data_IF_156587422115
#
_entry.id   IF_156587422115
#
_cell.length_a   1.000
_cell.length_b   1.000
_cell.length_c   1.000
_cell.angle_alpha   90.00
_cell.angle_beta   90.00
_cell.angle_gamma   90.00
#
_symmetry.space_group_name_H-M   'P 1'
#
loop_
_entity.id
_entity.type
_entity.pdbx_description
1 polymer ?
#
# COMPACT_ATOMS: atom_id res chain seq x y z
N UNK A 1 -9.79 -10.16 4.01
CA UNK A 1 -10.07 -9.82 2.78
C UNK A 1 -9.85 -9.94 1.66
N UNK A 2 -9.25 -10.89 0.56
CA UNK A 2 -8.66 -10.45 -0.66
C UNK A 2 -9.65 -10.01 -1.61
N UNK A 3 -9.94 -8.96 -2.33
CA UNK A 3 -10.69 -8.58 -2.85
C UNK A 3 -10.04 -7.83 -4.69
N UNK A 4 -10.25 -9.23 -5.41
CA UNK A 4 -9.93 -9.51 -6.90
C UNK A 4 -10.64 -8.09 -7.94
N UNK A 5 -9.91 -7.77 -8.74
CA UNK A 5 -11.16 -6.70 -9.41
C UNK A 5 -10.17 -6.85 -10.89
N UNK A 6 -11.20 -7.24 -11.79
CA UNK A 6 -10.55 -7.31 -12.98
C UNK A 6 -8.93 -8.00 -13.10
N UNK A 7 -8.84 -8.85 -12.10
CA UNK A 7 -7.73 -9.91 -12.01
C UNK A 7 -7.46 -10.93 -13.43
N UNK A 8 -6.67 -11.55 -13.64
CA UNK A 8 -6.50 -12.62 -14.66
C UNK A 8 -6.72 -13.66 -13.53
N UNK A 9 -7.65 -14.76 -13.87
CA UNK A 9 -7.86 -15.84 -13.04
C UNK A 9 -6.64 -17.02 -12.57
N UNK A 10 -5.71 -16.70 -13.80
CA UNK A 10 -4.65 -17.60 -13.90
C UNK A 10 -3.49 -16.84 -11.98
N UNK A 11 -4.12 -15.52 -11.95
CA UNK A 11 -3.33 -14.44 -10.98
C UNK A 11 -3.66 -15.04 -9.37
N UNK A 12 -5.11 -14.91 -9.91
CA UNK A 12 -5.98 -14.85 -8.74
C UNK A 12 -5.83 -16.53 -8.08
N UNK A 13 -6.08 -17.42 -8.90
CA UNK A 13 -6.00 -19.21 -8.71
C UNK A 13 -4.67 -19.01 -7.96
N UNK A 14 -2.95 -18.34 -8.30
CA UNK A 14 -1.86 -18.62 -7.80
C UNK A 14 -2.13 -17.72 -6.28
N UNK A 15 -2.54 -16.63 -5.96
CA UNK A 15 -2.83 -15.92 -4.55
C UNK A 15 -3.65 -17.11 -3.91
N UNK A 16 -4.48 -17.81 -4.24
CA UNK A 16 -5.56 -18.45 -3.48
C UNK A 16 -4.73 -19.65 -3.12
N UNK A 17 -3.78 -19.98 -3.94
CA UNK A 17 -2.80 -21.75 -3.91
C UNK A 17 -1.91 -21.07 -2.76
N UNK A 18 -0.87 -19.86 -3.10
CA UNK A 18 0.00 -19.35 -1.82
C UNK A 18 -0.53 -19.09 -1.11
N UNK A 19 -1.69 -19.20 -0.11
CA UNK A 19 -2.76 -18.59 1.02
C UNK A 19 -3.02 -20.11 1.60
N UNK A 20 -3.12 -20.95 0.42
CA UNK A 20 -3.78 -22.26 1.12
C UNK A 20 -2.33 -23.17 1.86
N UNK A 21 -1.24 -23.15 0.98
CA UNK A 21 0.36 -23.84 1.00
C UNK A 21 0.72 -23.03 2.37
N UNK A 22 0.21 -22.06 2.69
CA UNK A 22 0.69 -21.24 4.04
C UNK A 22 -0.71 -21.19 5.42
N UNK A 23 -1.14 -22.08 4.82
CA UNK A 23 -2.38 -21.92 5.47
C UNK A 23 -3.23 -20.96 6.18
N UNK A 24 -2.85 -19.67 5.57
CA UNK A 24 -3.83 -18.55 5.53
C UNK A 24 -5.66 -18.61 5.04
N UNK A 25 -6.13 -19.71 4.19
CA UNK A 25 -7.42 -20.10 4.08
C UNK A 25 -8.33 -19.71 5.20
N UNK A 26 -7.70 -20.29 6.36
CA UNK A 26 -8.34 -20.76 7.91
C UNK A 26 -9.11 -19.19 8.22
N UNK A 27 -8.37 -18.18 8.06
CA UNK A 27 -8.90 -16.85 8.19
C UNK A 27 -9.04 -15.95 7.10
N UNK A 28 -8.86 -16.43 5.65
CA UNK A 28 -9.15 -15.75 4.78
C UNK A 28 -10.22 -16.02 3.55
N UNK A 29 -10.46 -14.78 3.15
CA UNK A 29 -11.65 -14.94 2.30
C UNK A 29 -11.77 -14.33 0.96
N UNK A 30 -11.66 -14.90 -0.05
CA UNK A 30 -11.80 -13.83 -1.13
C UNK A 30 -12.52 -13.76 -1.81
N UNK A 31 -12.91 -12.69 -2.71
CA UNK A 31 -13.77 -11.66 -3.51
C UNK A 31 -13.41 -11.58 -4.95
N UNK A 32 -13.85 -12.26 -5.72
CA UNK A 32 -13.13 -12.13 -7.29
C UNK A 32 -14.30 -11.65 -8.45
N UNK A 33 -14.09 -11.15 -8.93
CA UNK A 33 -14.57 -10.33 -10.11
C UNK A 33 -13.57 -10.51 -11.23
N UNK A 34 -13.16 -11.43 -11.94
CA UNK A 34 -12.41 -11.64 -13.16
C UNK A 34 -12.41 -9.90 -14.27
N UNK A 35 -11.40 -10.58 -15.12
CA UNK A 35 -11.12 -9.37 -16.09
C UNK A 35 -12.17 -9.49 -16.83
N UNK A 36 -12.75 -10.87 -17.69
CA UNK A 36 -13.93 -10.92 -18.16
C UNK A 36 -15.31 -10.80 -17.86
N UNK A 37 -15.18 -10.29 -16.49
CA UNK A 37 -16.75 -10.19 -16.22
C UNK A 37 -17.39 -8.50 -16.67
N UNK A 38 -18.27 -8.46 -16.26
CA UNK A 38 -18.81 -7.34 -16.64
C UNK A 38 -18.43 -6.40 -15.60
N UNK A 39 -18.64 -4.90 -16.59
CA UNK A 39 -18.40 -3.92 -15.80
C UNK A 39 -19.24 -3.46 -14.43
N UNK A 40 -20.66 -3.93 -14.33
CA UNK A 40 -21.38 -3.94 -13.00
C UNK A 40 -20.56 -5.12 -11.82
N UNK A 41 -19.97 -5.85 -12.44
CA UNK A 41 -19.68 -6.83 -11.52
C UNK A 41 -18.39 -6.64 -11.00
N UNK A 42 -17.27 -6.13 -11.55
CA UNK A 42 -16.30 -5.43 -10.95
C UNK A 42 -16.48 -4.06 -10.34
N UNK A 43 -17.48 -3.28 -11.02
CA UNK A 43 -18.34 -2.45 -10.20
C UNK A 43 -18.01 -2.80 -8.16
N UNK A 44 -19.28 -3.96 -8.18
CA UNK A 44 -20.02 -4.02 -7.00
C UNK A 44 -18.76 -4.81 -6.21
N UNK A 45 -18.18 -5.50 -6.62
CA UNK A 45 -17.53 -6.98 -6.03
C UNK A 45 -16.34 -5.86 -4.67
N UNK A 46 -15.98 -4.89 -4.95
CA UNK A 46 -14.96 -4.15 -3.79
C UNK A 46 -16.28 -3.86 -2.56
N UNK A 47 -17.09 -3.51 -2.93
CA UNK A 47 -18.77 -3.30 -1.85
C UNK A 47 -18.79 -4.57 -1.43
N UNK A 48 -19.07 -5.98 -2.32
CA UNK A 48 -18.92 -6.76 -1.32
C UNK A 48 -18.11 -7.04 -0.27
N UNK A 49 -16.98 -6.96 -0.74
CA UNK A 49 -16.11 -7.50 0.31
C UNK A 49 -15.83 -6.60 1.48
N UNK A 50 -16.20 -5.23 1.28
CA UNK A 50 -16.47 -5.05 2.55
C UNK A 50 -17.64 -4.70 3.31
N UNK A 51 -18.90 -5.11 3.11
CA UNK A 51 -19.47 -5.31 3.56
C UNK A 51 -19.48 -7.00 4.23
N UNK A 52 -19.05 -7.82 3.71
CA UNK A 52 -18.29 -9.09 4.31
C UNK A 52 -17.44 -8.60 5.71
N UNK A 53 -16.26 -7.95 5.39
CA UNK A 53 -15.34 -7.05 6.60
C UNK A 53 -16.15 -6.21 7.82
N UNK A 54 -17.20 -5.63 7.48
CA UNK A 54 -18.18 -5.27 8.22
C UNK A 54 -18.93 -6.26 9.11
N UNK A 55 -19.78 -7.39 8.60
CA UNK A 55 -19.95 -8.31 9.40
C UNK A 55 -18.94 -8.81 10.40
N UNK A 56 -17.54 -8.93 10.15
CA UNK A 56 -17.03 -9.60 11.32
C UNK A 56 -16.49 -8.29 12.18
N UNK A 57 -16.34 -7.04 11.74
CA UNK A 57 -15.63 -5.64 12.49
C UNK A 57 -17.05 -5.59 13.45
N UNK A 58 -18.07 -5.64 13.24
CA UNK A 58 -19.33 -5.21 13.89
C UNK A 58 -19.22 -6.21 14.82
N UNK A 59 -18.37 -7.76 15.11
CA UNK A 59 -18.69 -8.63 16.20
C UNK A 59 -17.29 -8.31 16.88
N UNK A 60 -16.68 -7.41 16.59
CA UNK A 60 -15.67 -7.04 17.77
C UNK A 60 -14.12 -7.69 17.37
N UNK A 61 -14.21 -8.16 15.61
CA UNK A 61 -12.99 -8.49 15.27
C UNK A 61 -12.49 -7.59 14.20
N UNK A 62 -10.95 -7.51 14.16
CA UNK A 62 -9.88 -7.03 13.41
C UNK A 62 -9.90 -8.00 11.97
N UNK A 63 -9.83 -6.70 10.76
CA UNK A 63 -9.93 -7.23 9.63
C UNK A 63 -8.90 -6.60 8.61
N UNK A 64 -8.07 -7.10 7.86
CA UNK A 64 -7.98 -6.63 6.98
C UNK A 64 -7.99 -6.89 5.62
N UNK A 65 -8.47 -6.34 5.02
CA UNK A 65 -9.36 -5.89 3.36
C UNK A 65 -8.35 -5.49 2.44
N UNK A 66 -7.92 -6.12 1.42
CA UNK A 66 -6.97 -5.60 0.07
C UNK A 66 -7.97 -5.47 -1.21
N UNK A 67 -7.90 -4.28 -1.65
CA UNK A 67 -8.77 -4.04 -3.03
C UNK A 67 -7.74 -4.62 -3.90
N UNK A 68 -7.66 -5.43 -4.77
CA UNK A 68 -6.63 -5.47 -6.12
C UNK A 68 -7.62 -5.49 -7.68
N UNK A 69 -7.40 -4.25 -8.02
CA UNK A 69 -7.24 -3.13 -7.68
C UNK A 69 -8.32 -1.85 -7.89
N UNK A 70 -8.74 -0.73 -7.10
CA UNK A 70 -9.56 0.09 -7.57
C UNK A 70 -8.96 1.18 -8.87
N UNK A 71 -7.84 0.96 -9.41
CA UNK A 71 -7.88 1.30 -10.76
C UNK A 71 -9.16 0.83 -11.96
N UNK A 72 -9.09 -0.59 -11.71
CA UNK A 72 -9.91 -1.22 -12.78
C UNK A 72 -11.22 -1.10 -12.25
N UNK A 73 -11.70 -1.09 -10.97
CA UNK A 73 -13.24 -0.64 -10.44
C UNK A 73 -13.48 0.48 -11.18
N UNK A 74 -12.28 1.87 -10.92
CA UNK A 74 -12.69 2.98 -11.60
C UNK A 74 -12.69 3.24 -13.04
N UNK A 75 -12.16 2.34 -13.81
CA UNK A 75 -12.74 1.84 -15.27
C UNK A 75 -13.60 1.49 -15.30
N UNK A 76 -14.39 0.77 -14.88
CA UNK A 76 -15.38 0.18 -15.27
C UNK A 76 -16.74 0.85 -14.63
N UNK A 77 -16.10 1.76 -13.75
CA UNK A 77 -17.40 2.68 -13.31
C UNK A 77 -17.49 4.03 -14.27
N UNK A 78 -16.20 4.25 -14.86
CA UNK A 78 -16.17 4.94 -16.15
C UNK A 78 -16.93 4.39 -17.01
N UNK A 79 -16.94 3.30 -17.67
CA UNK A 79 -17.54 2.23 -19.04
C UNK A 79 -19.04 2.28 -18.09
N UNK A 80 -19.51 1.99 -17.33
CA UNK A 80 -20.92 1.73 -16.75
C UNK A 80 -21.97 3.55 -17.03
N UNK A 81 -20.73 4.60 -16.87
CA UNK A 81 -21.15 5.94 -17.11
C UNK A 81 -20.96 6.73 -17.86
N UNK A 82 -20.10 6.02 -19.12
CA UNK A 82 -20.26 6.46 -20.75
C UNK A 82 -21.42 5.67 -21.40
N UNK A 83 -21.65 4.64 -20.84
CA UNK A 83 -22.78 3.37 -21.44
C UNK A 83 -24.10 4.42 -21.11
N UNK A 84 -24.42 5.00 -20.17
CA UNK A 84 -25.34 5.56 -19.40
C UNK A 84 -25.67 7.07 -19.83
N UNK A 85 -24.63 7.60 -20.52
CA UNK A 85 -24.73 8.80 -21.00
C UNK A 85 -24.23 10.20 -20.47
N UNK A 86 -24.00 9.60 -19.17
CA UNK A 86 -23.63 10.61 -17.94
C UNK A 86 -22.52 11.45 -18.59
N UNK A 87 -22.36 13.09 -18.70
CA UNK A 87 -21.18 13.62 -19.27
C UNK A 87 -20.00 13.03 -18.35
N UNK A 88 -19.04 12.87 -19.28
CA UNK A 88 -17.60 12.41 -18.78
C UNK A 88 -17.02 14.12 -18.28
N UNK A 89 -16.00 13.98 -17.19
CA UNK A 89 -15.14 14.72 -16.24
C UNK A 89 -13.67 14.52 -17.09
N UNK A 90 -12.92 15.04 -16.30
CA UNK A 90 -11.06 14.85 -16.30
C UNK A 90 -11.37 13.24 -16.42
N UNK A 91 -10.19 13.05 -17.29
CA UNK A 91 -9.73 12.23 -17.76
C UNK A 91 -10.92 10.80 -18.35
N UNK A 92 -12.28 11.74 -19.14
CA UNK A 92 -13.19 10.66 -19.23
C UNK A 92 -14.20 10.28 -18.22
N UNK A 93 -13.83 10.10 -16.83
CA UNK A 93 -14.56 9.61 -15.42
C UNK A 93 -15.84 10.39 -15.47
N UNK A 94 -16.57 10.29 -14.70
CA UNK A 94 -17.75 10.96 -14.37
C UNK A 94 -17.37 11.62 -12.95
N UNK A 95 -18.28 12.90 -13.30
CA UNK A 95 -18.07 14.05 -12.18
C UNK A 95 -17.98 13.38 -10.38
N UNK A 96 -18.48 12.08 -9.92
CA UNK A 96 -18.63 11.73 -8.80
C UNK A 96 -17.75 10.06 -8.53
N UNK A 97 -16.79 9.73 -9.42
CA UNK A 97 -15.59 9.37 -9.10
C UNK A 97 -14.96 9.01 -8.06
N UNK A 98 -15.21 10.34 -7.34
CA UNK A 98 -14.59 10.51 -5.78
C UNK A 98 -14.99 10.08 -4.73
N UNK A 99 -16.37 10.00 -5.23
CA UNK A 99 -17.41 9.13 -3.89
C UNK A 99 -17.40 8.14 -4.86
N UNK A 100 -17.45 7.13 -5.67
CA UNK A 100 -17.31 6.03 -5.86
C UNK A 100 -15.99 5.40 -4.67
N UNK A 101 -14.88 5.82 -4.41
CA UNK A 101 -13.90 5.46 -3.69
C UNK A 101 -14.11 5.79 -2.14
N UNK A 102 -14.10 7.32 -1.85
CA UNK A 102 -14.52 7.28 -0.60
C UNK A 102 -15.82 6.43 0.35
N UNK A 103 -16.80 6.77 -0.22
CA UNK A 103 -17.67 5.97 0.20
C UNK A 103 -17.58 4.57 0.90
N UNK A 104 -16.57 3.70 -0.16
CA UNK A 104 -15.73 2.35 0.04
C UNK A 104 -15.03 2.63 0.93
N UNK A 105 -14.08 3.56 1.21
CA UNK A 105 -12.80 3.73 1.82
C UNK A 105 -12.93 4.14 3.06
N UNK A 106 -14.06 4.88 3.21
CA UNK A 106 -14.16 5.63 4.65
C UNK A 106 -15.43 4.48 5.51
N UNK A 107 -15.50 3.10 4.87
CA UNK A 107 -16.57 2.23 5.82
C UNK A 107 -15.05 1.39 6.25
N UNK A 108 -13.60 1.32 6.19
CA UNK A 108 -12.82 1.32 6.95
C UNK A 108 -12.08 2.09 8.51
N UNK A 109 -12.32 1.26 9.43
CA UNK A 109 -12.33 2.07 10.38
C UNK A 109 -11.80 1.23 11.67
N UNK A 110 -11.68 1.76 13.12
CA UNK A 110 -11.94 1.27 14.11
C UNK A 110 -13.49 2.11 14.98
N UNK A 111 -13.78 1.00 15.70
CA UNK A 111 -15.35 1.09 16.65
C UNK A 111 -14.70 1.60 17.85
N UNK A 112 -15.36 2.21 18.14
CA UNK A 112 -15.67 2.92 19.86
C UNK A 112 -15.89 1.08 20.73
N UNK A 113 -15.26 1.40 21.56
CA UNK A 113 -15.63 0.11 22.71
C UNK A 113 -17.05 -0.09 22.77
N UNK A 114 -18.01 0.92 22.55
CA UNK A 114 -19.60 0.78 22.66
C UNK A 114 -20.05 0.07 21.89
N UNK A 115 -19.45 0.50 20.51
CA UNK A 115 -19.71 -0.03 18.99
C UNK A 115 -19.59 -1.39 18.90
N UNK A 116 -18.55 -2.43 19.90
CA UNK A 116 -18.19 -3.46 19.88
C UNK A 116 -16.28 -3.37 19.62
N UNK A 117 -15.74 -2.44 19.20
CA UNK A 117 -14.53 -2.46 19.45
C UNK A 117 -13.56 -2.87 18.07
N UNK A 118 -14.38 -3.23 16.97
CA UNK A 118 -13.72 -4.41 16.01
C UNK A 118 -13.35 -3.12 14.98
N UNK A 119 -12.06 -3.45 14.27
CA UNK A 119 -11.07 -3.00 13.48
C UNK A 119 -11.42 -3.31 11.91
N UNK A 120 -11.37 -2.43 10.98
CA UNK A 120 -11.02 -2.58 9.67
C UNK A 120 -10.30 -1.81 8.78
N UNK A 121 -8.94 -2.62 8.68
CA UNK A 121 -8.05 -1.75 7.53
C UNK A 121 -8.16 -2.28 6.57
N UNK A 122 -8.10 -0.94 5.54
CA UNK A 122 -8.20 -1.14 4.05
C UNK A 122 -6.69 -1.10 3.00
N UNK A 123 -6.43 -1.70 2.55
CA UNK A 123 -4.77 -1.63 1.50
C UNK A 123 -5.75 -1.95 0.26
N UNK A 124 -6.05 -0.39 -0.37
CA UNK A 124 -6.47 -0.31 -1.70
C UNK A 124 -5.10 -0.39 -3.09
N UNK A 125 -4.94 -1.31 -3.52
CA UNK A 125 -4.05 -0.98 -4.50
C UNK A 125 -4.14 -0.28 -5.65
N UNK A 126 -3.52 0.50 -6.20
CA UNK A 126 -3.85 2.00 -7.41
C UNK A 126 -2.59 1.78 -8.53
N UNK A 127 -2.96 1.20 -9.58
CA UNK A 127 -1.99 1.19 -10.78
C UNK A 127 -2.05 2.75 -11.34
N UNK A 128 -0.52 2.81 -11.46
CA UNK A 128 0.39 4.61 -12.32
C UNK A 128 0.36 4.29 -13.35
N UNK A 129 0.18 4.66 -14.06
CA UNK A 129 1.27 4.93 -15.75
C UNK A 129 2.52 5.51 -15.60
N UNK A 130 4.28 4.96 -15.80
CA UNK A 130 5.00 5.18 -15.32
C UNK A 130 5.66 6.17 -13.95
N UNK A 131 4.64 5.57 -13.30
CA UNK A 131 5.24 5.78 -11.86
C UNK A 131 4.28 7.47 -11.67
N UNK A 132 3.07 7.91 -12.57
CA UNK A 132 2.80 9.10 -12.41
C UNK A 132 1.38 8.73 -11.22
N UNK A 133 2.12 9.60 -9.54
CA UNK A 133 1.31 9.84 -9.01
C UNK A 133 0.42 11.03 -9.31
N UNK A 134 0.47 11.94 -9.66
CA UNK A 134 -0.53 12.92 -10.30
C UNK A 134 -1.54 12.66 -10.96
N UNK A 135 -1.68 11.61 -11.48
CA UNK A 135 -2.94 11.09 -12.08
C UNK A 135 -4.06 11.47 -11.77
N UNK A 136 -5.49 11.64 -12.22
CA UNK A 136 -6.71 11.89 -11.41
C UNK A 136 -7.23 10.53 -10.30
N UNK A 137 -6.97 9.45 -10.70
CA UNK A 137 -7.47 8.61 -9.56
C UNK A 137 -6.00 8.23 -8.59
N UNK A 138 -5.17 7.96 -8.57
CA UNK A 138 -3.88 8.26 -7.66
C UNK A 138 -4.01 9.42 -6.24
N UNK A 139 -4.37 10.59 -7.14
CA UNK A 139 -4.55 11.79 -6.36
C UNK A 139 -5.69 12.00 -5.82
N UNK A 140 -7.03 11.42 -5.93
CA UNK A 140 -8.15 11.15 -5.45
C UNK A 140 -8.22 10.06 -4.43
N UNK A 141 -7.25 8.91 -4.43
CA UNK A 141 -7.34 7.83 -3.41
C UNK A 141 -6.35 8.13 -2.43
N UNK A 142 -5.25 9.17 -2.34
CA UNK A 142 -4.35 9.87 -1.97
C UNK A 142 -4.97 11.06 -0.87
N UNK A 143 -5.98 11.16 -1.62
CA UNK A 143 -6.72 12.47 -0.46
C UNK A 143 -7.56 11.78 0.32
N UNK A 144 -7.89 10.47 0.02
CA UNK A 144 -9.04 9.35 1.06
C UNK A 144 -8.83 8.72 2.25
N UNK A 145 -7.39 8.39 1.46
CA UNK A 145 -6.65 7.33 2.92
C UNK A 145 -5.69 8.08 3.93
N UNK A 146 -5.23 7.24 4.49
CA UNK A 146 -4.44 7.87 5.39
C UNK A 146 -3.07 7.75 5.17
N UNK A 147 -2.58 8.04 4.10
CA UNK A 147 -1.23 7.79 3.57
C UNK A 147 -1.14 6.78 2.53
N UNK A 148 -0.21 6.72 1.70
CA UNK A 148 0.12 5.90 0.76
C UNK A 148 1.60 4.91 0.90
N UNK A 149 2.21 3.96 0.48
CA UNK A 149 3.17 3.28 0.18
C UNK A 149 2.98 3.43 -1.32
N UNK A 150 4.47 4.03 -1.87
CA UNK A 150 4.75 3.97 -3.33
C UNK A 150 6.00 2.95 -3.55
N UNK A 151 5.75 1.85 -4.64
CA UNK A 151 6.21 1.32 -5.03
C UNK A 151 7.17 1.88 -6.58
N UNK A 152 8.68 1.92 -6.45
CA UNK A 152 9.17 2.05 -7.03
C UNK A 152 9.91 1.44 -8.49
N UNK A 153 9.49 1.12 -9.63
CA UNK A 153 9.99 0.43 -10.57
C UNK A 153 11.85 0.62 -10.51
N UNK A 154 12.37 1.53 -10.43
CA UNK A 154 13.69 1.53 -10.50
C UNK A 154 14.20 1.10 -9.14
N UNK A 155 14.08 0.79 -8.32
CA UNK A 155 14.26 0.58 -6.93
C UNK A 155 14.01 -0.99 -7.21
N UNK A 156 12.67 -1.32 -7.48
CA UNK A 156 12.56 -2.77 -8.13
C UNK A 156 14.20 -3.42 -8.71
N UNK A 157 14.29 -2.86 -9.46
CA UNK A 157 15.51 -3.07 -10.94
C UNK A 157 16.37 -2.76 -10.04
N UNK A 158 16.65 -2.35 -9.18
CA UNK A 158 18.49 -2.21 -8.71
C UNK A 158 18.13 -3.13 -7.48
N UNK A 159 17.45 -4.09 -7.14
CA UNK A 159 17.26 -5.02 -6.05
C UNK A 159 16.98 -4.62 -5.09
N UNK A 160 16.14 -3.39 -4.58
CA UNK A 160 15.86 -3.22 -3.41
C UNK A 160 14.20 -3.66 -3.15
N UNK A 161 14.06 -4.79 -2.35
CA UNK A 161 12.95 -4.94 -2.43
C UNK A 161 12.85 -5.23 -0.89
N UNK A 162 11.20 -5.04 -0.42
CA UNK A 162 10.34 -4.35 -1.30
C UNK A 162 11.05 -2.89 -1.85
N UNK A 163 10.28 -2.91 -2.75
CA UNK A 163 10.80 -1.99 -3.50
C UNK A 163 10.20 -0.20 -3.58
N UNK A 164 10.07 0.01 -1.66
CA UNK A 164 9.56 1.00 -1.56
C UNK A 164 10.20 2.48 -1.23
N UNK A 165 9.58 3.78 -1.84
CA UNK A 165 10.45 4.92 -1.77
C UNK A 165 9.86 5.52 -0.63
N UNK A 166 10.53 5.63 0.25
CA UNK A 166 10.55 6.09 1.54
C UNK A 166 9.94 7.57 1.19
N UNK A 167 10.74 8.03 0.48
CA UNK A 167 10.58 10.05 0.83
C UNK A 167 9.30 9.97 0.04
N UNK A 168 8.81 9.35 -0.48
CA UNK A 168 7.23 9.53 -1.84
C UNK A 168 5.98 8.83 -0.59
N UNK A 169 6.60 7.81 0.37
CA UNK A 169 5.62 7.01 0.74
C UNK A 169 5.24 8.07 1.95
N UNK A 170 4.29 8.20 2.42
CA UNK A 170 3.14 9.46 3.94
C UNK A 170 2.27 7.90 4.64
N UNK A 171 2.64 7.97 6.08
CA UNK A 171 1.38 8.06 6.64
C UNK A 171 1.02 9.21 7.76
N UNK A 172 -0.41 9.36 7.55
CA UNK A 172 -1.41 10.49 8.76
C UNK A 172 -0.91 9.95 9.92
N UNK A 173 -1.20 8.98 10.13
CA UNK A 173 -1.43 8.51 11.52
C UNK A 173 0.45 8.57 12.11
N UNK A 174 1.27 8.29 11.58
CA UNK A 174 2.34 8.44 12.09
C UNK A 174 3.04 7.65 12.80
N UNK A 175 3.81 7.98 13.73
CA UNK A 175 4.05 7.86 15.21
C UNK A 175 3.47 7.63 15.86
N UNK A 176 1.95 7.97 15.65
CA UNK A 176 0.89 7.63 17.08
C UNK A 176 0.52 5.79 16.89
N UNK A 177 0.85 5.29 15.60
CA UNK A 177 0.20 3.77 15.41
C UNK A 177 1.80 2.80 16.23
N UNK A 178 2.94 3.78 16.11
CA UNK A 178 3.93 2.78 16.76
C UNK A 178 4.51 2.03 18.10
N UNK A 179 5.05 1.14 18.15
CA UNK A 179 5.09 0.77 19.57
C UNK A 179 6.17 2.11 19.84
N UNK A 180 6.54 2.27 20.86
CA UNK A 180 7.27 3.44 21.81
C UNK A 180 9.16 3.24 21.42
N UNK A 181 9.18 2.41 21.28
CA UNK A 181 10.81 1.04 20.95
C UNK A 181 10.90 1.59 19.36
N UNK A 182 10.06 1.49 18.79
CA UNK A 182 9.77 1.74 17.19
C UNK A 182 10.58 3.11 16.86
N UNK A 183 9.62 3.68 18.03
CA UNK A 183 9.39 5.47 17.60
C UNK A 183 10.67 6.13 17.97
N UNK A 184 11.12 5.76 18.52
CA UNK A 184 13.07 5.82 19.12
C UNK A 184 13.68 5.64 18.22
N UNK A 185 13.90 4.21 17.47
CA UNK A 185 14.76 3.94 16.35
C UNK A 185 14.40 4.24 14.98
N UNK A 186 13.56 4.11 14.97
CA UNK A 186 13.14 4.77 13.15
C UNK A 186 13.30 6.09 12.84
N UNK A 187 12.95 7.22 14.01
CA UNK A 187 12.74 8.45 14.19
C UNK A 187 13.32 9.46 13.06
N UNK A 188 14.79 8.70 13.09
CA UNK A 188 15.58 9.86 12.01
C UNK A 188 15.65 8.65 10.44
N UNK A 189 15.23 7.46 10.40
CA UNK A 189 15.73 6.77 9.36
C UNK A 189 15.58 7.24 8.01
N UNK A 190 13.95 8.13 7.70
CA UNK A 190 13.71 8.56 6.89
C UNK A 190 14.24 9.90 6.48
N UNK A 191 14.92 10.80 7.20
CA UNK A 191 15.81 11.99 7.09
C UNK A 191 17.30 11.04 6.74
N UNK A 192 17.51 10.26 7.33
CA UNK A 192 19.15 9.38 7.18
C UNK A 192 18.87 8.98 5.72
N UNK A 193 18.18 8.16 5.43
CA UNK A 193 18.09 7.85 3.80
C UNK A 193 17.47 8.76 2.85
N UNK A 194 16.75 9.90 3.04
CA UNK A 194 16.93 10.81 1.95
C UNK A 194 18.41 11.70 1.92
N UNK A 195 19.20 12.17 2.93
CA UNK A 195 19.70 12.53 2.74
C UNK A 195 21.27 11.35 2.17
N UNK A 196 21.74 9.94 2.33
CA UNK A 196 21.69 9.29 1.62
C UNK A 196 21.59 9.08 0.08
N UNK A 197 20.47 9.25 -0.53
CA UNK A 197 19.97 9.36 -1.88
C UNK A 197 20.57 10.63 -2.33
N UNK A 198 20.53 11.55 -1.52
CA UNK A 198 21.31 13.02 -2.02
C UNK A 198 22.09 13.20 -2.30
N UNK A 199 23.17 12.41 -1.52
CA UNK A 199 24.72 12.23 -1.15
C UNK A 199 25.35 11.05 -2.38
N UNK A 200 24.65 10.35 -2.67
CA UNK A 200 24.60 8.95 -3.66
C UNK A 200 24.90 9.48 -4.97
N UNK A 201 23.89 10.52 -5.44
CA UNK A 201 23.55 10.69 -6.50
C UNK A 201 24.45 12.04 -6.96
N UNK A 202 25.38 12.38 -6.19
CA UNK A 202 26.07 13.61 -6.14
C UNK A 202 27.66 12.70 -6.35
N UNK A 203 27.83 11.53 -5.34
CA UNK A 203 29.33 10.94 -5.51
C UNK A 203 29.65 10.05 -6.44
N UNK A 204 28.50 9.95 -7.35
CA UNK A 204 28.24 9.38 -9.13
C UNK A 204 29.44 10.39 -9.97
N UNK A 205 29.67 11.28 -9.11
CA UNK A 205 30.29 12.46 -10.38
C UNK A 205 31.86 13.22 -9.93
N UNK A 206 31.57 12.79 -8.56
CA UNK A 206 32.93 13.25 -7.80
C UNK A 206 33.94 12.35 -7.40
N UNK A 207 35.30 12.57 -7.57
CA UNK A 207 36.52 11.86 -7.05
C UNK A 207 36.60 12.21 -5.57
N UNK A 208 36.60 13.27 -5.03
CA UNK A 208 37.47 13.76 -3.33
C UNK A 208 35.67 13.80 -2.61
N UNK A 209 35.57 12.38 -2.03
CA UNK A 209 34.85 12.90 -0.79
C UNK A 209 35.35 12.70 0.44
N UNK A 210 34.77 14.31 1.06
CA UNK A 210 35.35 14.03 2.76
C UNK A 210 35.38 12.87 3.47
N UNK A 211 35.82 12.85 4.70
CA UNK A 211 34.93 11.49 5.53
C UNK A 211 34.09 11.94 6.28
N UNK A 212 33.18 12.72 6.20
CA UNK A 212 31.61 12.61 6.81
C UNK A 212 30.98 12.44 5.92
N UNK A 213 31.17 12.83 4.39
CA UNK A 213 29.96 12.45 3.14
C UNK A 213 30.39 11.26 3.20
N UNK A 214 31.47 10.10 3.48
CA UNK A 214 32.14 8.83 3.11
C UNK A 214 31.35 8.07 4.16
N UNK A 215 31.07 8.52 5.13
CA UNK A 215 30.85 8.03 6.87
C UNK A 215 29.08 7.57 6.33
N UNK A 216 28.53 9.06 6.01
CA UNK A 216 26.90 9.20 5.80
C UNK A 216 26.65 8.59 4.83
N UNK A 217 27.42 8.18 3.82
CA UNK A 217 27.45 6.79 2.43
C UNK A 217 27.08 5.85 2.87
N UNK A 218 28.37 5.53 3.57
CA UNK A 218 28.23 3.74 4.24
C UNK A 218 27.18 3.54 5.08
N UNK A 219 26.82 4.37 6.07
CA UNK A 219 25.59 4.26 7.07
C UNK A 219 24.03 3.91 6.14
N UNK A 220 24.09 5.04 4.96
CA UNK A 220 22.92 4.98 4.58
C UNK A 220 22.54 3.69 3.59
N UNK A 221 24.29 3.13 2.75
CA UNK A 221 24.10 2.00 1.96
C UNK A 221 23.76 0.83 3.15
N UNK A 222 24.08 0.81 4.08
CA UNK A 222 23.81 -0.22 5.33
C UNK A 222 22.49 -0.41 5.73
N UNK A 223 22.44 0.63 5.50
CA UNK A 223 20.23 0.70 6.29
C UNK A 223 19.45 0.43 5.38
N UNK A 224 20.14 0.87 3.83
CA UNK A 224 19.53 0.57 2.51
C UNK A 224 19.15 -1.50 2.54
N UNK A 225 20.43 -1.90 2.59
CA UNK A 225 20.68 -3.24 3.03
C UNK A 225 19.48 -3.86 3.65
N UNK A 226 19.94 -3.36 4.78
CA UNK A 226 19.20 -3.78 5.93
C UNK A 226 17.52 -3.85 5.92
N UNK A 227 16.44 -3.60 5.42
CA UNK A 227 15.39 -2.41 4.50
C UNK A 227 15.02 -3.95 3.77
N UNK A 228 15.81 -4.27 3.19
CA UNK A 228 15.60 -5.51 1.91
C UNK A 228 14.86 -6.41 3.15
N UNK A 229 14.03 -7.03 2.50
CA UNK A 229 13.52 -8.35 2.62
C UNK A 229 13.27 -9.18 1.83
N UNK A 230 13.47 -10.74 2.54
CA UNK A 230 13.00 -11.59 1.64
C UNK A 230 11.41 -11.64 1.32
N UNK A 231 10.63 -12.20 0.04
CA UNK A 231 9.25 -12.46 0.01
C UNK A 231 8.85 -13.65 0.84
N UNK A 232 7.58 -13.32 2.25
CA UNK A 232 7.25 -13.95 3.06
C UNK A 232 8.73 -14.57 4.17
N UNK A 233 8.90 -13.58 4.19
CA UNK A 233 9.86 -13.59 5.84
C UNK A 233 9.67 -12.62 6.64
N UNK A 234 8.15 -12.20 7.35
CA UNK A 234 7.91 -11.51 8.45
C UNK A 234 8.82 -11.43 9.26
N UNK A 235 8.86 -10.34 10.02
CA UNK A 235 9.97 -10.37 10.67
C UNK A 235 9.10 -9.48 11.83
N UNK A 236 8.98 -10.11 13.46
CA UNK A 236 8.40 -9.19 14.52
C UNK A 236 8.87 -8.14 14.62
N UNK A 237 8.17 -7.47 15.43
CA UNK A 237 7.92 -5.84 15.84
C UNK A 237 9.68 -5.74 16.66
N UNK A 238 9.57 -6.72 18.00
CA UNK A 238 11.11 -6.56 18.71
C UNK A 238 12.25 -7.33 17.84
N UNK A 239 12.12 -7.29 16.79
CA UNK A 239 13.16 -7.81 15.73
C UNK A 239 13.49 -6.93 14.93
N UNK A 240 12.45 -6.19 14.18
CA UNK A 240 12.46 -4.97 13.56
C UNK A 240 13.06 -4.11 14.41
N UNK A 241 12.85 -3.59 15.38
CA UNK A 241 13.70 -2.63 16.74
C UNK A 241 14.86 -2.88 16.55
N UNK A 242 15.51 -4.27 17.06
CA UNK A 242 16.93 -4.71 17.51
C UNK A 242 17.72 -4.76 16.07
N UNK A 243 17.06 -4.74 14.79
CA UNK A 243 17.78 -4.25 13.74
C UNK A 243 18.22 -3.23 13.15
N UNK A 244 16.77 -2.19 13.59
CA UNK A 244 16.92 -0.83 13.15
C UNK A 244 17.72 -0.14 13.80
N UNK A 245 17.96 -0.52 15.30
CA UNK A 245 19.10 0.34 16.41
C UNK A 245 20.15 -0.29 15.80
N UNK A 246 20.56 -1.73 15.63
CA UNK A 246 21.70 -1.52 15.26
C UNK A 246 21.95 -1.07 13.96
N UNK A 247 21.40 -0.97 13.44
CA UNK A 247 21.52 -0.05 11.92
C UNK A 247 22.14 1.33 12.33
N UNK A 248 21.38 2.39 13.58
CA UNK A 248 21.73 3.57 13.70
C UNK A 248 22.98 3.47 14.58
N UNK A 249 23.84 2.86 15.10
CA UNK A 249 24.69 2.89 16.03
C UNK A 249 25.39 2.33 15.81
N UNK A 250 25.50 1.56 14.28
CA UNK A 250 26.79 1.32 13.47
C UNK A 250 27.39 2.12 12.55
#
# INVERSE_FOLDING_TARGET
IYVAIGQKESTVAGVVQKLRDRGAMAYTTVVCAHASETAPMLYIAPYAGAAIGEYFMYRGRDVLIVYDDLSKQAVAYREISLLLQRPPGREAYPGDVFYLHSRLLERAARLSEEAGGGSMTALPIIETQAGDISAYIPTNVISITDGQIFLETDLFHAGVRPAINVGLSVSRVGGAAQLGAMKQVAGRLRMDLAQYRELASFAQFGSDLDKATRDTLARGSRMTELLKQPQYAPMDAADQVAVLFAAGEG
#
